data_IF_638740050293
#
_entry.id   IF_638740050293
#
_cell.length_a   1.000
_cell.length_b   1.000
_cell.length_c   1.000
_cell.angle_alpha   90.00
_cell.angle_beta   90.00
_cell.angle_gamma   90.00
#
_symmetry.space_group_name_H-M   'P 1'
#
loop_
_entity.id
_entity.type
_entity.pdbx_description
1 polymer ?
#
# COMPACT_ATOMS: atom_id res chain seq x y z
N UNK A 1 11.20 -15.86 -34.22
CA UNK A 1 10.30 -15.25 -34.04
C UNK A 1 9.27 -14.57 -32.93
N UNK A 2 8.91 -15.99 -32.27
CA UNK A 2 8.28 -15.71 -30.63
C UNK A 2 8.96 -14.63 -29.60
N UNK A 3 10.23 -14.72 -29.50
CA UNK A 3 10.66 -13.66 -28.36
C UNK A 3 10.42 -12.17 -28.89
N UNK A 4 10.00 -11.73 -30.01
CA UNK A 4 9.99 -10.26 -30.55
C UNK A 4 8.95 -9.99 -30.06
N UNK A 5 7.57 -10.69 -30.61
CA UNK A 5 6.03 -10.19 -30.49
C UNK A 5 5.86 -10.28 -28.78
N UNK A 6 6.78 -10.92 -27.90
CA UNK A 6 6.52 -10.80 -26.60
C UNK A 6 7.16 -9.62 -25.74
N UNK A 7 8.40 -8.93 -26.62
CA UNK A 7 8.63 -7.51 -26.46
C UNK A 7 7.76 -6.75 -26.94
N UNK A 8 7.48 -6.51 -27.34
CA UNK A 8 6.64 -5.53 -28.53
C UNK A 8 5.55 -5.81 -28.27
N UNK A 9 4.48 -6.87 -27.08
CA UNK A 9 3.64 -6.68 -26.20
C UNK A 9 3.69 -5.97 -25.14
N UNK A 10 4.93 -6.20 -24.55
CA UNK A 10 5.00 -5.50 -23.25
C UNK A 10 5.28 -3.93 -23.25
N UNK A 11 6.51 -3.78 -24.40
CA UNK A 11 6.59 -2.19 -24.76
C UNK A 11 4.76 -1.69 -24.95
N UNK A 12 3.73 -2.48 -25.68
CA UNK A 12 2.89 -1.75 -25.95
C UNK A 12 1.55 -1.47 -24.21
N UNK A 13 2.36 -2.75 -23.58
CA UNK A 13 1.41 -2.59 -22.33
C UNK A 13 2.16 -1.41 -21.20
N UNK A 14 3.21 -1.26 -21.91
CA UNK A 14 3.62 -0.05 -20.44
C UNK A 14 3.18 0.97 -21.14
N UNK A 15 3.53 1.75 -22.62
CA UNK A 15 2.51 2.53 -23.44
C UNK A 15 1.48 3.03 -22.60
N UNK A 16 0.78 1.63 -23.04
CA UNK A 16 -0.78 1.97 -22.37
C UNK A 16 -0.75 2.46 -20.39
N UNK A 17 0.29 1.80 -19.84
CA UNK A 17 -0.11 1.97 -18.46
C UNK A 17 0.81 3.76 -18.45
N UNK A 18 1.76 4.26 -18.57
CA UNK A 18 2.31 5.58 -18.87
C UNK A 18 1.04 6.36 -19.02
N UNK A 19 0.19 6.38 -20.34
CA UNK A 19 -0.72 6.72 -20.53
C UNK A 19 -2.11 7.00 -19.67
N UNK A 20 -2.56 5.84 -19.08
CA UNK A 20 -3.33 5.51 -18.10
C UNK A 20 -3.22 6.37 -17.03
N UNK A 21 -1.95 6.52 -16.90
CA UNK A 21 -1.31 7.10 -15.63
C UNK A 21 -1.28 8.46 -15.73
N UNK A 22 -1.01 9.56 -16.87
CA UNK A 22 -0.93 10.73 -17.42
C UNK A 22 -2.44 10.99 -17.59
N UNK A 23 -3.85 9.98 -18.08
CA UNK A 23 -5.11 10.62 -18.09
C UNK A 23 -5.90 10.81 -16.96
N UNK A 24 -5.48 9.86 -15.68
CA UNK A 24 -5.84 9.20 -14.74
C UNK A 24 -5.46 10.47 -13.66
N UNK A 25 -4.03 10.72 -13.78
CA UNK A 25 -3.84 11.93 -13.15
C UNK A 25 -4.58 13.81 -13.38
N UNK A 26 -4.34 13.86 -14.62
CA UNK A 26 -5.12 14.95 -15.07
C UNK A 26 -6.92 15.29 -14.84
N UNK A 27 -7.40 13.97 -15.79
CA UNK A 27 -9.18 13.94 -15.59
C UNK A 27 -9.47 13.05 -14.37
N UNK A 28 -9.15 12.20 -13.46
CA UNK A 28 -9.53 11.51 -12.95
C UNK A 28 -10.31 10.25 -13.35
N UNK A 29 -10.19 9.16 -12.57
CA UNK A 29 -10.45 8.22 -13.28
C UNK A 29 -11.66 8.01 -13.85
N UNK A 30 -13.02 8.56 -13.17
CA UNK A 30 -14.13 8.35 -13.39
C UNK A 30 -14.61 8.75 -15.04
N UNK A 31 -13.48 9.95 -15.18
CA UNK A 31 -13.89 10.96 -16.59
C UNK A 31 -13.20 10.42 -17.80
N UNK A 32 -12.33 9.11 -17.78
CA UNK A 32 -11.60 8.73 -18.77
C UNK A 32 -12.03 7.63 -19.21
N UNK A 33 -12.14 7.12 -20.17
CA UNK A 33 -12.26 5.96 -21.02
C UNK A 33 -11.09 4.77 -21.71
N UNK A 34 -11.12 3.91 -21.65
CA UNK A 34 -9.95 3.56 -22.24
C UNK A 34 -10.15 3.60 -23.93
N UNK A 35 -11.00 4.03 -24.42
CA UNK A 35 -10.92 4.46 -25.59
C UNK A 35 -9.64 5.98 -25.56
N UNK A 36 -10.20 7.01 -24.81
CA UNK A 36 -9.17 8.30 -24.51
C UNK A 36 -7.57 7.54 -24.28
N UNK A 37 -7.69 6.48 -23.23
CA UNK A 37 -5.93 6.43 -23.00
C UNK A 37 -5.69 5.55 -24.33
N UNK A 38 -6.35 4.54 -25.15
CA UNK A 38 -5.43 4.44 -26.27
C UNK A 38 -5.24 5.27 -27.34
N UNK A 39 -6.00 6.28 -27.29
CA UNK A 39 -5.87 7.73 -28.14
C UNK A 39 -4.38 8.32 -27.78
N UNK A 40 -4.28 8.34 -26.52
CA UNK A 40 -2.89 8.71 -25.94
C UNK A 40 -2.05 8.01 -25.87
N UNK A 41 -1.77 6.69 -25.54
CA UNK A 41 -0.80 5.76 -26.17
C UNK A 41 -0.30 5.39 -27.29
N UNK A 42 -1.26 6.26 -28.49
CA UNK A 42 -0.87 5.96 -29.53
C UNK A 42 -1.35 4.63 -30.11
N UNK A 43 -2.34 3.83 -29.50
CA UNK A 43 -2.56 1.82 -30.01
C UNK A 43 -4.01 2.70 -30.35
N UNK A 44 -4.35 1.05 -31.16
CA UNK A 44 -5.51 0.93 -31.62
C UNK A 44 -6.40 0.72 -30.19
N UNK A 45 -7.63 0.69 -30.48
CA UNK A 45 -8.84 0.13 -29.75
C UNK A 45 -8.70 -1.56 -28.98
N UNK A 46 -8.59 -1.67 -30.16
CA UNK A 46 -8.04 -3.47 -30.27
C UNK A 46 -6.85 -3.96 -29.25
N UNK A 47 -5.93 -2.93 -29.29
CA UNK A 47 -4.76 -3.36 -28.88
C UNK A 47 -4.86 -3.23 -26.96
N UNK A 48 -5.63 -2.17 -26.94
CA UNK A 48 -5.73 -2.20 -24.99
C UNK A 48 -6.74 -2.83 -24.60
N UNK A 49 -7.72 -3.47 -25.07
CA UNK A 49 -8.94 -4.54 -24.79
C UNK A 49 -8.11 -5.73 -24.92
N UNK A 50 -6.79 -6.47 -25.59
CA UNK A 50 -6.34 -6.81 -25.58
C UNK A 50 -5.64 -7.47 -24.16
N UNK A 51 -5.16 -6.27 -23.66
CA UNK A 51 -4.17 -6.17 -22.53
C UNK A 51 -5.34 -6.19 -21.01
N UNK A 52 -6.33 -5.02 -21.24
CA UNK A 52 -7.15 -4.72 -20.17
C UNK A 52 -8.20 -4.80 -20.51
N UNK A 53 -9.17 -5.08 -19.82
CA UNK A 53 -10.69 -5.92 -19.90
C UNK A 53 -11.69 -4.64 -19.32
N UNK A 54 -10.86 -3.39 -18.35
CA UNK A 54 -11.46 -2.17 -17.78
C UNK A 54 -10.49 -1.52 -17.10
N UNK A 55 -10.93 -0.76 -16.78
CA UNK A 55 -10.16 0.36 -15.93
C UNK A 55 -9.74 -0.09 -14.62
N UNK A 56 -10.61 -0.84 -13.78
CA UNK A 56 -10.09 -1.42 -12.85
C UNK A 56 -8.78 -2.55 -12.83
N UNK A 57 -8.60 -2.89 -13.90
CA UNK A 57 -7.82 -3.67 -14.38
C UNK A 57 -6.15 -2.63 -14.80
N UNK A 58 -6.77 -2.02 -14.95
CA UNK A 58 -5.79 -0.75 -15.45
C UNK A 58 -4.99 0.25 -14.02
N UNK A 59 -5.89 0.37 -13.08
CA UNK A 59 -5.42 0.65 -11.80
C UNK A 59 -4.81 -0.20 -11.09
N UNK A 60 -4.97 -1.72 -11.01
CA UNK A 60 -4.79 -2.53 -10.59
C UNK A 60 -3.46 -3.05 -11.02
N UNK A 61 -3.29 -2.51 -12.33
CA UNK A 61 -1.35 -2.91 -12.63
C UNK A 61 -0.60 -1.88 -12.28
N UNK A 62 -1.29 -0.45 -12.19
CA UNK A 62 -0.46 0.91 -11.66
C UNK A 62 -0.37 0.52 -10.32
N UNK A 63 -0.89 -0.34 -9.15
CA UNK A 63 -0.68 -0.58 -8.12
C UNK A 63 0.68 -1.37 -7.93
N UNK A 64 0.43 -2.83 -8.74
CA UNK A 64 0.98 -3.88 -8.86
C UNK A 64 2.54 -3.15 -9.01
N UNK A 65 2.89 -2.13 -9.63
CA UNK A 65 3.64 -1.69 -9.80
C UNK A 65 4.71 -0.84 -9.13
N UNK A 66 4.03 -0.56 -8.15
CA UNK A 66 4.41 -0.20 -6.72
C UNK A 66 4.95 -1.00 -5.85
N UNK A 67 4.26 -1.95 -5.67
CA UNK A 67 4.54 -2.84 -4.56
C UNK A 67 5.55 -3.69 -5.26
N UNK A 68 6.12 -4.15 -6.63
CA UNK A 68 7.19 -4.91 -7.24
C UNK A 68 8.22 -4.73 -6.26
N UNK A 69 8.75 -3.52 -6.07
CA UNK A 69 10.00 -2.87 -5.86
C UNK A 69 9.99 -3.44 -3.97
N UNK A 70 9.24 -3.10 -3.36
CA UNK A 70 8.64 -3.44 -1.98
C UNK A 70 8.77 -5.21 -1.43
N UNK A 71 8.19 -5.90 -2.68
CA UNK A 71 7.81 -7.15 -2.43
C UNK A 71 8.69 -8.11 -1.47
N UNK A 72 10.03 -7.56 -1.53
CA UNK A 72 11.37 -8.59 -1.10
C UNK A 72 11.49 -8.50 0.57
N UNK A 73 11.05 -7.00 1.03
CA UNK A 73 10.79 -6.87 2.22
C UNK A 73 9.57 -6.90 2.85
N UNK A 74 8.39 -6.65 2.35
CA UNK A 74 7.44 -7.70 2.79
C UNK A 74 7.65 -8.95 3.03
N UNK A 75 7.53 -9.83 2.28
CA UNK A 75 7.76 -11.41 2.02
C UNK A 75 9.14 -11.29 3.17
N UNK A 76 10.09 -10.43 3.59
CA UNK A 76 10.96 -11.16 4.85
C UNK A 76 9.78 -10.75 5.99
N UNK A 77 9.22 -9.57 6.57
CA UNK A 77 8.76 -9.38 7.42
C UNK A 77 8.00 -10.61 7.55
N UNK A 78 7.17 -11.50 6.35
CA UNK A 78 5.82 -11.68 6.88
C UNK A 78 6.62 -13.11 6.81
N UNK A 79 7.29 -13.61 6.90
CA UNK A 79 8.64 -15.08 7.04
C UNK A 79 8.88 -15.12 8.45
N UNK A 80 8.26 -16.50 8.99
CA UNK A 80 8.65 -17.17 10.32
C UNK A 80 10.13 -16.89 10.27
N UNK A 81 11.11 -17.64 9.26
CA UNK A 81 12.29 -17.67 9.37
C UNK A 81 13.34 -16.31 9.99
N UNK A 82 12.70 -14.99 9.15
CA UNK A 82 13.22 -14.16 9.53
C UNK A 82 13.63 -14.21 11.05
N UNK A 83 14.44 -13.25 10.97
CA UNK A 83 15.23 -13.00 12.53
C UNK A 83 15.22 -11.69 12.76
N UNK A 84 14.74 -10.81 12.33
CA UNK A 84 14.63 -9.18 12.29
C UNK A 84 13.17 -8.73 11.56
N UNK A 85 12.14 -9.54 12.06
CA UNK A 85 10.63 -8.73 11.11
C UNK A 85 10.41 -7.66 11.16
N UNK A 86 10.70 -7.18 12.60
CA UNK A 86 10.31 -5.73 12.52
C UNK A 86 10.68 -4.67 11.90
N UNK A 87 12.39 -4.73 12.14
CA UNK A 87 13.41 -4.27 11.22
C UNK A 87 13.02 -4.12 9.70
N UNK A 88 12.31 -5.53 9.11
CA UNK A 88 12.16 -5.30 7.99
C UNK A 88 10.99 -5.01 7.75
N UNK A 89 9.94 -4.77 8.53
CA UNK A 89 8.80 -3.69 7.98
C UNK A 89 8.69 -2.74 8.33
N UNK A 90 10.06 -1.99 9.34
CA UNK A 90 10.74 -0.55 9.57
C UNK A 90 11.38 -0.40 7.79
N UNK A 91 12.20 -1.03 7.60
CA UNK A 91 12.69 -0.44 5.90
C UNK A 91 11.65 -0.83 4.70
N UNK A 92 10.98 -1.18 5.03
CA UNK A 92 9.62 -1.58 3.84
C UNK A 92 8.71 0.12 3.67
N UNK A 93 8.28 0.44 5.48
CA UNK A 93 7.25 1.90 5.45
C UNK A 93 8.22 2.75 5.65
N UNK A 94 9.35 2.75 5.81
CA UNK A 94 10.48 3.80 5.62
C UNK A 94 10.85 4.45 4.10
N UNK A 95 11.15 2.72 2.84
CA UNK A 95 11.13 3.27 1.93
C UNK A 95 10.10 3.84 1.49
N UNK A 96 8.52 2.94 1.34
CA UNK A 96 7.65 3.63 0.72
C UNK A 96 7.47 5.25 1.42
N UNK A 97 7.81 5.88 2.15
CA UNK A 97 7.54 7.49 2.62
C UNK A 97 8.60 7.98 1.90
N UNK A 98 10.00 7.41 1.76
CA UNK A 98 10.86 7.97 0.56
C UNK A 98 10.15 8.22 -0.69
N UNK A 99 10.05 7.07 -1.47
CA UNK A 99 9.54 7.16 -2.72
C UNK A 99 8.20 7.74 -2.97
N UNK A 100 7.47 7.88 -2.42
CA UNK A 100 6.03 8.90 -2.56
C UNK A 100 6.83 10.18 -2.80
N UNK A 101 7.68 10.01 -1.42
CA UNK A 101 8.46 12.05 -1.98
C UNK A 101 9.26 12.06 -3.17
N UNK A 102 9.55 11.00 -3.47
CA UNK A 102 11.41 11.25 -4.36
C UNK A 102 10.60 11.30 -6.03
N UNK A 103 10.31 10.06 -5.91
CA UNK A 103 9.40 9.44 -7.73
C UNK A 103 8.07 10.28 -8.02
N UNK A 104 7.95 10.39 -9.10
CA UNK A 104 7.22 11.38 -9.51
C UNK A 104 6.41 10.36 -9.88
N UNK A 105 6.61 8.96 -10.47
CA UNK A 105 5.86 8.42 -10.83
C UNK A 105 4.65 7.62 -9.53
N UNK A 106 5.19 7.22 -8.72
CA UNK A 106 4.81 6.66 -7.40
C UNK A 106 4.04 7.40 -6.58
N UNK A 107 4.29 9.19 -6.77
CA UNK A 107 3.72 10.38 -6.23
C UNK A 107 2.17 9.95 -6.87
N UNK A 108 2.38 10.16 -8.63
CA UNK A 108 1.05 10.53 -9.08
C UNK A 108 -0.26 9.58 -8.67
N UNK A 109 0.71 8.05 -9.07
CA UNK A 109 0.00 6.55 -8.78
C UNK A 109 -0.64 6.70 -7.38
N UNK A 110 -0.32 7.34 -6.15
CA UNK A 110 -0.65 7.61 -5.09
C UNK A 110 -1.75 8.77 -4.47
N UNK A 111 -1.36 9.89 -5.97
CA UNK A 111 -2.48 11.05 -5.78
C UNK A 111 -3.50 10.43 -6.35
N UNK A 112 -3.38 9.61 -7.61
CA UNK A 112 -4.68 9.30 -8.27
C UNK A 112 -5.56 8.76 -7.77
N UNK A 113 -4.84 7.13 -6.80
CA UNK A 113 -5.72 6.57 -5.59
C UNK A 113 -6.52 7.46 -4.47
N UNK A 114 -5.97 8.27 -3.85
CA UNK A 114 -6.13 9.12 -2.92
C UNK A 114 -7.20 9.70 -2.93
N UNK A 115 -6.58 10.74 -4.35
CA UNK A 115 -7.55 11.85 -4.62
C UNK A 115 -8.41 11.86 -5.92
N UNK A 116 -7.88 10.87 -6.93
CA UNK A 116 -8.85 10.91 -8.31
C UNK A 116 -9.46 9.83 -8.79
N UNK A 117 -9.96 9.03 -7.62
CA UNK A 117 -10.45 7.78 -7.80
C UNK A 117 -12.20 7.73 -6.91
N UNK A 118 -12.79 7.91 -7.68
CA UNK A 118 -14.11 7.96 -6.92
C UNK A 118 -14.78 6.38 -7.19
N UNK A 119 -15.40 5.91 -5.85
CA UNK A 119 -16.14 4.68 -5.79
C UNK A 119 -17.61 4.75 -6.35
N UNK A 120 -17.77 4.53 -7.41
CA UNK A 120 -19.15 5.17 -7.63
C UNK A 120 -19.56 3.39 -8.02
N UNK A 121 -21.18 3.35 -8.40
CA UNK A 121 -21.39 1.80 -8.25
C UNK A 121 -21.12 1.56 -9.50
N UNK A 122 -21.10 2.29 -10.88
CA UNK A 122 -20.35 2.37 -11.81
C UNK A 122 -18.66 1.72 -11.77
N UNK A 123 -17.88 1.85 -10.41
CA UNK A 123 -16.77 1.36 -10.82
C UNK A 123 -16.85 0.24 -9.43
N UNK A 124 -17.63 -0.30 -9.28
CA UNK A 124 -17.81 -0.99 -8.15
C UNK A 124 -16.93 -2.68 -7.88
N UNK A 125 -16.35 -2.71 -9.18
CA UNK A 125 -14.86 -3.63 -9.36
C UNK A 125 -13.74 -2.66 -8.47
N UNK A 126 -13.41 -1.56 -9.02
CA UNK A 126 -12.34 -1.13 -8.30
C UNK A 126 -12.96 -0.91 -6.83
N UNK A 127 -13.78 -0.71 -6.42
CA UNK A 127 -13.77 -0.72 -5.05
C UNK A 127 -13.84 -1.98 -4.30
N UNK A 128 -14.21 -2.87 -5.19
CA UNK A 128 -13.93 -4.27 -4.54
C UNK A 128 -12.77 -4.37 -3.90
N UNK A 129 -11.71 -4.48 -5.38
CA UNK A 129 -10.61 -4.86 -5.45
C UNK A 129 -9.74 -3.92 -4.36
N UNK A 130 -10.28 -2.31 -4.04
CA UNK A 130 -9.40 -1.85 -2.95
C UNK A 130 -10.09 -2.30 -1.87
N UNK A 131 -11.30 -3.01 -1.11
CA UNK A 131 -11.75 -3.46 0.00
C UNK A 131 -10.92 -4.91 0.16
N UNK A 132 -10.51 -5.49 -0.75
CA UNK A 132 -9.78 -6.88 -1.06
C UNK A 132 -8.57 -6.41 -0.32
N UNK A 133 -8.02 -6.14 -1.88
CA UNK A 133 -6.70 -4.82 -1.43
C UNK A 133 -5.85 -4.64 0.18
N UNK A 134 -7.17 -4.22 0.86
CA UNK A 134 -7.12 -3.02 2.29
C UNK A 134 -7.40 -4.45 3.15
N UNK A 135 -8.17 -5.25 2.82
CA UNK A 135 -8.07 -6.53 4.22
C UNK A 135 -6.65 -7.46 4.09
N UNK A 136 -6.33 -7.90 2.85
CA UNK A 136 -5.12 -8.29 2.57
C UNK A 136 -4.10 -7.42 3.47
N UNK A 137 -3.95 -6.18 2.98
CA UNK A 137 -2.53 -5.70 3.55
C UNK A 137 -2.90 -5.64 5.48
N UNK A 138 -3.87 -5.59 5.62
CA UNK A 138 -4.49 -5.63 7.10
C UNK A 138 -3.52 -6.95 7.80
N UNK A 139 -3.71 -7.81 6.93
CA UNK A 139 -3.96 -9.60 7.35
C UNK A 139 -2.36 -9.67 7.07
N UNK A 140 -1.26 -9.04 5.76
CA UNK A 140 0.24 -9.29 5.99
C UNK A 140 0.76 -8.38 6.80
N UNK A 141 0.44 -7.26 7.47
CA UNK A 141 0.49 -6.30 8.38
C UNK A 141 0.57 -7.27 9.80
N UNK A 142 -0.68 -7.94 10.58
CA UNK A 142 -0.34 -8.88 11.11
C UNK A 142 -0.20 -9.95 11.55
N UNK A 143 0.43 -10.79 10.51
CA UNK A 143 1.64 -11.64 10.25
C UNK A 143 2.93 -10.97 10.56
N UNK A 144 3.40 -10.24 10.32
CA UNK A 144 4.24 -9.48 10.27
C UNK A 144 4.73 -9.17 11.99
N UNK A 145 3.19 -8.89 12.60
CA UNK A 145 3.30 -8.63 13.75
C UNK A 145 3.38 -9.72 14.79
N UNK A 146 2.85 -10.48 14.23
CA UNK A 146 3.17 -11.58 14.88
C UNK A 146 4.08 -12.43 14.60
N UNK A 147 5.13 -12.45 13.72
CA UNK A 147 6.33 -12.83 14.23
C UNK A 147 7.58 -11.81 14.81
N UNK A 148 7.13 -10.47 14.68
CA UNK A 148 7.49 -9.76 15.42
C UNK A 148 7.51 -10.10 16.87
N UNK A 149 6.29 -10.21 17.51
CA UNK A 149 5.99 -10.61 18.71
C UNK A 149 6.53 -11.81 19.25
N UNK A 150 6.76 -13.22 18.18
CA UNK A 150 7.36 -14.34 18.30
C UNK A 150 8.94 -14.36 18.39
N UNK A 151 9.69 -13.38 17.93
CA UNK A 151 11.09 -12.63 17.90
C UNK A 151 11.27 -11.87 18.81
N UNK A 152 10.17 -11.68 20.21
CA UNK A 152 10.33 -10.74 20.71
C UNK A 152 10.78 -9.28 21.17
N UNK A 153 10.45 -8.81 19.23
CA UNK A 153 10.56 -7.16 19.19
C UNK A 153 9.37 -6.29 19.58
N UNK A 154 8.19 -6.84 19.74
CA UNK A 154 7.35 -6.40 20.30
C UNK A 154 6.78 -7.25 21.90
N UNK A 155 5.96 -6.30 22.42
CA UNK A 155 5.28 -6.86 23.64
C UNK A 155 3.89 -8.13 22.96
N UNK A 156 4.34 -9.43 23.91
CA UNK A 156 3.82 -10.68 23.95
C UNK A 156 2.20 -10.40 24.41
N UNK A 157 1.92 -9.49 24.81
CA UNK A 157 0.53 -8.86 25.16
C UNK A 157 -0.33 -8.27 23.92
N UNK A 158 0.44 -7.55 22.71
CA UNK A 158 0.25 -7.12 21.91
C UNK A 158 -1.19 -7.43 20.95
N UNK A 159 -2.33 -7.22 20.43
CA UNK A 159 -3.38 -7.55 20.15
C UNK A 159 -3.23 -7.31 18.24
N UNK A 160 -2.20 -8.19 18.22
CA UNK A 160 -1.76 -7.72 16.31
C UNK A 160 -2.47 -7.66 15.59
N UNK A 161 -3.81 -8.05 14.95
CA UNK A 161 -5.02 -7.40 14.62
C UNK A 161 -5.57 -6.17 14.76
N UNK A 162 -5.58 -5.69 16.27
CA UNK A 162 -5.75 -4.24 16.37
C UNK A 162 -4.50 -3.41 16.12
N UNK A 163 -3.39 -3.89 16.26
CA UNK A 163 -2.56 -2.79 15.96
C UNK A 163 -1.95 -2.91 14.45
N UNK A 164 -2.14 -3.98 13.37
CA UNK A 164 -2.18 -3.82 12.59
C UNK A 164 -3.12 -3.22 11.69
N UNK A 165 -4.39 -2.70 11.93
CA UNK A 165 -5.29 -2.23 11.14
C UNK A 165 -5.09 -0.56 11.84
N UNK A 166 -4.31 -0.21 13.14
CA UNK A 166 -3.92 0.97 13.60
C UNK A 166 -2.61 1.34 12.72
N UNK A 167 -2.02 0.49 12.51
CA UNK A 167 -0.40 1.11 12.10
C UNK A 167 -0.68 1.07 10.16
N UNK A 168 -2.10 0.38 9.50
CA UNK A 168 -2.48 0.52 8.40
C UNK A 168 -2.82 2.29 8.35
N UNK A 169 -4.30 2.62 9.27
CA UNK A 169 -4.64 3.52 9.35
C UNK A 169 -3.61 5.10 9.54
N UNK A 170 -2.52 4.53 10.54
CA UNK A 170 -1.50 5.83 10.39
C UNK A 170 -1.13 6.50 9.58
N UNK A 171 -0.15 5.15 8.56
CA UNK A 171 0.31 5.66 7.43
C UNK A 171 -0.16 5.74 6.23
N UNK A 172 -1.25 5.07 6.22
CA UNK A 172 -2.47 5.93 5.22
C UNK A 172 -2.74 6.92 5.77
N UNK A 173 -3.44 7.67 6.48
CA UNK A 173 -3.04 8.86 7.21
C UNK A 173 -2.37 10.14 6.49
N UNK A 174 -0.77 9.51 6.62
CA UNK A 174 0.39 10.80 6.31
C UNK A 174 0.55 10.60 4.87
N UNK A 175 0.19 9.52 4.16
CA UNK A 175 0.46 10.03 3.11
C UNK A 175 -0.83 10.78 2.47
N UNK A 176 -2.16 10.37 2.76
CA UNK A 176 -3.07 11.22 2.36
C UNK A 176 -3.01 12.68 2.96
N UNK A 177 -2.88 12.69 4.08
CA UNK A 177 -2.21 14.49 4.42
C UNK A 177 -1.44 15.04 3.49
N UNK A 178 0.23 14.15 2.95
CA UNK A 178 0.85 14.78 2.36
C UNK A 178 0.72 14.94 0.73
N UNK A 179 0.10 14.04 0.68
CA UNK A 179 -0.29 14.20 -0.67
C UNK A 179 -1.32 15.16 -1.29
N UNK A 180 -2.31 15.49 -0.18
CA UNK A 180 -3.22 16.52 -0.40
C UNK A 180 -2.70 17.58 -0.73
N UNK A 181 -1.90 18.21 0.28
CA UNK A 181 -1.25 19.30 0.66
C UNK A 181 0.63 18.68 0.50
N UNK A 182 1.18 18.98 -0.80
CA UNK A 182 2.30 18.71 -1.12
C UNK A 182 3.69 19.65 -0.30
N UNK A 183 4.67 19.34 0.03
CA UNK A 183 5.60 19.68 1.04
C UNK A 183 4.78 20.40 2.00
N UNK A 184 3.67 20.16 3.05
CA UNK A 184 2.77 20.57 4.13
C UNK A 184 3.86 20.35 5.43
N UNK A 185 4.50 19.01 5.04
CA UNK A 185 6.04 18.48 6.13
C UNK A 185 7.02 17.71 5.49
N UNK A 186 7.99 17.60 5.93
CA UNK A 186 9.04 16.90 5.38
C UNK A 186 9.05 15.36 5.47
N UNK A 187 8.16 14.96 4.60
CA UNK A 187 7.97 13.15 4.18
C UNK A 187 9.40 12.58 4.34
N UNK A 188 10.32 13.13 3.23
CA UNK A 188 11.38 12.34 2.98
C UNK A 188 12.49 12.37 3.77
N UNK A 189 12.93 13.66 4.61
CA UNK A 189 13.55 13.42 5.55
C UNK A 189 13.29 12.78 6.63
N UNK A 190 12.08 13.10 7.33
CA UNK A 190 11.44 13.02 8.47
C UNK A 190 10.88 11.53 8.23
N UNK A 191 11.13 10.32 7.04
CA UNK A 191 10.62 9.39 7.10
C UNK A 191 10.65 8.55 8.05
N UNK A 192 11.80 8.61 8.69
CA UNK A 192 12.09 7.36 9.99
C UNK A 192 11.41 7.81 10.68
N UNK A 193 11.63 9.34 10.93
CA UNK A 193 10.73 9.65 13.08
C UNK A 193 9.22 9.37 12.42
N UNK A 194 8.30 9.13 11.05
CA UNK A 194 7.23 8.89 10.94
C UNK A 194 6.89 7.57 11.18
N UNK A 195 7.72 6.69 10.57
CA UNK A 195 7.81 5.22 10.96
C UNK A 195 7.95 4.86 12.53
N UNK A 196 8.96 5.35 13.18
CA UNK A 196 9.35 5.23 14.39
C UNK A 196 8.23 5.47 15.33
N UNK A 197 7.22 6.75 15.16
CA UNK A 197 6.44 7.38 15.86
C UNK A 197 5.30 5.81 15.84
N UNK A 198 4.78 5.64 14.74
CA UNK A 198 4.25 4.14 14.30
C UNK A 198 4.16 3.19 14.89
N UNK A 199 6.02 2.52 15.04
CA UNK A 199 6.28 1.57 15.72
C UNK A 199 6.62 1.48 17.49
N UNK A 200 6.88 2.64 17.42
CA UNK A 200 6.55 3.17 19.14
C UNK A 200 4.85 3.02 19.73
N UNK A 201 3.82 3.44 19.00
CA UNK A 201 2.77 3.76 18.86
C UNK A 201 2.33 1.85 19.48
N UNK A 202 2.62 0.65 18.43
CA UNK A 202 2.75 -0.55 18.85
C UNK A 202 3.17 -0.68 20.13
N UNK A 203 4.83 -0.74 20.57
CA UNK A 203 5.38 -0.83 21.79
C UNK A 203 5.12 -0.05 22.87
N UNK A 204 4.60 0.65 22.96
CA UNK A 204 4.29 1.38 24.34
C UNK A 204 2.33 1.53 24.45
N UNK A 205 1.64 1.61 23.20
CA UNK A 205 0.36 1.79 23.39
C UNK A 205 -0.58 0.84 24.74
N UNK A 206 -0.73 0.98 25.85
CA UNK A 206 -1.55 0.21 26.66
C UNK A 206 -2.73 -0.48 26.18
N UNK A 207 -3.56 0.94 25.52
CA UNK A 207 -4.92 0.32 24.70
C UNK A 207 -4.53 -0.79 23.35
N UNK A 208 -3.42 -0.76 23.06
CA UNK A 208 -3.07 -1.77 22.03
C UNK A 208 -2.72 -3.64 22.35
N UNK A 209 -2.71 -3.78 24.06
CA UNK A 209 -2.86 -4.12 24.92
C UNK A 209 -3.92 -5.54 24.37
N UNK A 210 -3.97 -6.88 24.72
CA UNK A 210 -5.06 -7.67 24.54
C UNK A 210 -5.59 -7.64 26.11
N UNK A 211 -6.92 -7.86 26.50
CA UNK A 211 -7.17 -7.65 27.94
C UNK A 211 -7.35 -8.77 28.37
N UNK A 212 -7.21 -9.84 27.85
CA UNK A 212 -6.64 -11.24 28.86
C UNK A 212 -6.04 -11.83 29.17
N UNK A 213 -4.75 -10.99 29.07
CA UNK A 213 -3.06 -10.70 30.02
C UNK A 213 -3.19 -9.77 31.00
N UNK A 214 -4.18 -8.83 31.24
CA UNK A 214 -4.00 -7.73 31.87
C UNK A 214 -4.79 -8.23 32.94
N UNK A 215 -5.53 -9.09 33.79
CA UNK A 215 -6.19 -9.68 34.36
C UNK A 215 -5.15 -10.64 35.63
N UNK A 216 -4.28 -10.88 35.24
CA UNK A 216 -3.86 -11.99 36.41
C UNK A 216 -2.94 -11.01 37.50
N UNK A 217 -2.76 -9.41 37.25
CA UNK A 217 -1.53 -9.07 38.40
C UNK A 217 -2.79 -8.26 39.20
N UNK A 218 -4.29 -8.13 39.07
CA UNK A 218 -4.85 -7.29 39.82
C UNK A 218 -5.87 -8.48 41.10
N UNK A 219 -5.13 -9.06 41.32
CA UNK A 219 -6.00 -9.67 42.77
C UNK A 219 -5.91 -8.85 44.03
N UNK A 220 -6.74 -8.42 45.03
CA UNK A 220 -6.78 -7.00 45.49
C UNK A 220 -7.00 -8.32 46.78
N UNK A 221 -6.08 -8.17 47.65
CA UNK A 221 -6.48 -8.67 49.03
C UNK A 221 -7.46 -8.98 49.99
N UNK A 222 -7.75 -10.33 49.67
CA UNK A 222 -8.75 -10.57 51.43
C UNK A 222 -8.54 -11.67 51.82
N UNK A 223 -7.61 -11.24 53.14
CA UNK A 223 -8.02 -11.15 54.42
C UNK A 223 -7.19 -11.21 55.29
#
# INVERSE_FOLDING_TARGET
MVRRTKEEAQETRSKILEAAEQAFYERGVARTTLADIAALAGVTRGAIYWHFSNKADLVQAMLDSLHEPLDELAKASESQDELDPLGCMRKLLVHLFRQVAIDPQTRRINEILFHKCEFTDEMCDLRRQRQVASVDCNSRIELALNNAIHREQLPKTLDARRAAICLHAYIDGILGQWLLVPDSFELHKEAETWVDTGIEMLSLSPSLRSREQIGEESSPIER
#
